data_IF_440245812982
#
_entry.id   IF_440245812982
#
_cell.length_a   1.000
_cell.length_b   1.000
_cell.length_c   1.000
_cell.angle_alpha   90.00
_cell.angle_beta   90.00
_cell.angle_gamma   90.00
#
_symmetry.space_group_name_H-M   'P 1'
#
loop_
_entity.id
_entity.type
_entity.pdbx_description
1 polymer ?
#
# COMPACT_ATOMS: atom_id res chain seq x y z
N UNK A 1 -16.07 16.70 -6.44
CA UNK A 1 -15.74 15.19 -6.87
C UNK A 1 -16.11 14.52 -5.60
N UNK A 2 -17.05 13.36 -6.05
CA UNK A 2 -17.47 12.32 -4.51
C UNK A 2 -16.71 11.21 -4.83
N UNK A 3 -16.42 10.77 -3.73
CA UNK A 3 -15.06 9.30 -3.55
C UNK A 3 -15.34 8.40 -2.63
N UNK A 4 -15.51 7.20 -3.12
CA UNK A 4 -15.79 6.08 -2.18
C UNK A 4 -14.49 5.35 -1.82
N UNK A 5 -14.26 5.13 -0.78
CA UNK A 5 -12.69 4.59 -0.63
C UNK A 5 -13.15 3.33 0.46
N UNK A 6 -13.32 2.52 -0.01
CA UNK A 6 -12.85 1.03 0.43
C UNK A 6 -12.20 0.67 1.50
N UNK A 7 -12.12 -0.08 2.75
CA UNK A 7 -11.01 -0.35 3.55
C UNK A 7 -11.09 0.68 4.43
N UNK A 8 -11.66 1.89 4.25
CA UNK A 8 -11.42 2.77 5.12
C UNK A 8 -10.95 3.21 6.91
N UNK A 9 -11.77 1.68 7.60
CA UNK A 9 -11.12 1.44 8.10
C UNK A 9 -9.74 0.91 8.64
N UNK A 10 -8.72 0.45 7.54
CA UNK A 10 -7.60 -0.14 6.80
C UNK A 10 -6.64 1.13 7.52
N UNK A 11 -5.18 0.92 7.63
CA UNK A 11 -4.09 1.92 7.78
C UNK A 11 -3.68 2.91 6.63
N UNK A 12 -3.73 2.29 5.07
CA UNK A 12 -3.79 2.78 4.16
C UNK A 12 -5.08 3.85 3.89
N UNK A 13 -6.08 2.86 3.64
CA UNK A 13 -7.12 3.50 3.48
C UNK A 13 -7.98 4.46 4.40
N UNK A 14 -7.43 4.72 5.30
CA UNK A 14 -8.08 5.81 6.56
C UNK A 14 -7.35 6.43 6.49
N UNK A 15 -5.64 7.35 5.79
CA UNK A 15 -5.08 7.96 5.68
C UNK A 15 -5.37 8.76 4.42
N UNK A 16 -5.36 8.00 3.24
CA UNK A 16 -6.07 8.23 1.78
C UNK A 16 -7.65 9.22 2.12
N UNK A 17 -8.24 8.28 3.11
CA UNK A 17 -9.85 9.01 3.19
C UNK A 17 -9.89 10.14 3.87
N UNK A 18 -9.36 10.36 5.04
CA UNK A 18 -9.12 11.58 5.87
C UNK A 18 -7.97 12.76 5.03
N UNK A 19 -7.24 12.29 4.25
CA UNK A 19 -6.48 13.10 3.20
C UNK A 19 -7.65 13.60 2.41
N UNK A 20 -7.91 13.10 1.56
CA UNK A 20 -9.06 13.27 0.39
C UNK A 20 -10.31 14.48 1.14
N UNK A 21 -10.89 13.85 2.18
CA UNK A 21 -11.30 14.66 3.00
C UNK A 21 -11.09 16.10 3.14
N UNK A 22 -9.54 16.78 3.92
CA UNK A 22 -8.88 17.39 3.96
C UNK A 22 -8.74 18.43 2.80
N UNK A 23 -8.36 17.70 1.85
CA UNK A 23 -8.59 17.99 0.21
C UNK A 23 -10.08 18.83 -0.55
N UNK A 24 -10.89 18.80 0.16
CA UNK A 24 -12.31 19.43 0.04
C UNK A 24 -12.47 17.99 -0.85
N UNK A 25 -12.50 16.91 -0.97
CA UNK A 25 -13.31 15.69 -1.89
C UNK A 25 -14.54 15.85 -0.29
N UNK A 26 -15.75 15.15 -1.30
CA UNK A 26 -16.77 14.53 -0.59
C UNK A 26 -16.28 12.76 -0.57
N UNK A 27 -16.37 12.55 1.01
CA UNK A 27 -15.55 11.55 0.84
C UNK A 27 -16.82 10.19 1.58
N UNK A 28 -16.51 9.04 0.68
CA UNK A 28 -17.74 8.17 1.87
C UNK A 28 -16.57 6.73 1.82
N UNK A 29 -16.46 6.73 3.54
CA UNK A 29 -15.54 5.62 3.72
C UNK A 29 -16.61 4.40 3.57
N UNK A 30 -15.85 3.04 3.48
CA UNK A 30 -16.05 1.96 3.88
C UNK A 30 -15.68 1.27 5.15
N UNK A 31 -16.23 0.33 5.91
CA UNK A 31 -15.93 -0.37 7.11
C UNK A 31 -16.74 -1.47 6.95
N UNK A 32 -16.07 -2.71 7.53
CA UNK A 32 -16.68 -3.89 7.76
C UNK A 32 -17.42 -4.32 8.76
N UNK A 33 -16.82 -4.30 9.74
CA UNK A 33 -17.48 -4.13 11.31
C UNK A 33 -17.11 -3.21 12.62
N UNK A 34 -15.81 -2.37 12.22
CA UNK A 34 -15.41 -1.42 13.15
C UNK A 34 -16.12 0.00 12.79
N UNK A 35 -16.14 0.52 13.88
CA UNK A 35 -16.74 2.19 14.22
C UNK A 35 -15.09 2.57 14.00
N UNK A 36 -15.53 4.05 12.63
CA UNK A 36 -14.28 4.38 13.25
C UNK A 36 -14.42 5.92 13.54
N UNK A 37 -13.90 7.05 14.26
CA UNK A 37 -13.81 8.07 14.49
C UNK A 37 -13.35 9.15 13.27
N UNK A 38 -13.79 9.44 12.13
CA UNK A 38 -13.67 9.96 10.88
C UNK A 38 -14.34 11.33 10.95
N UNK A 39 -14.39 12.45 10.42
CA UNK A 39 -14.77 13.78 9.64
C UNK A 39 -15.95 13.47 8.43
N UNK A 40 -15.86 12.47 7.57
CA UNK A 40 -16.61 12.12 6.68
C UNK A 40 -17.49 10.86 6.88
N UNK A 41 -18.72 10.78 5.87
CA UNK A 41 -19.26 9.82 5.76
C UNK A 41 -19.11 8.56 5.91
N UNK A 42 -18.90 7.42 6.67
CA UNK A 42 -18.76 5.73 6.74
C UNK A 42 -20.11 4.94 6.41
N UNK A 43 -19.67 4.27 5.66
CA UNK A 43 -21.20 2.93 5.49
C UNK A 43 -20.37 1.75 5.96
N UNK A 44 -21.01 1.08 6.44
CA UNK A 44 -20.62 -0.45 7.11
C UNK A 44 -21.37 -1.67 6.19
N UNK A 45 -20.33 -1.96 5.21
CA UNK A 45 -20.72 -2.57 4.11
C UNK A 45 -19.75 -3.81 4.36
N UNK A 46 -20.48 -4.99 4.08
CA UNK A 46 -19.83 -6.13 3.08
C UNK A 46 -19.45 -6.25 2.17
N UNK A 47 -18.47 -6.71 1.67
CA UNK A 47 -17.81 -6.48 0.30
C UNK A 47 -17.89 -7.70 -0.43
N UNK A 48 -18.10 -8.55 0.26
CA UNK A 48 -18.44 -9.73 -0.28
C UNK A 48 -19.41 -10.56 -1.05
N UNK A 49 -20.39 -9.58 -0.47
CA UNK A 49 -22.03 -9.28 -0.51
C UNK A 49 -22.38 -8.68 -2.17
N UNK A 50 -23.51 -8.82 -2.65
CA UNK A 50 -23.60 -7.38 -3.96
C UNK A 50 -24.14 -6.05 -2.79
N UNK A 51 -23.07 -4.80 -3.67
CA UNK A 51 -23.11 -3.66 -3.07
C UNK A 51 -24.22 -3.30 -3.42
N UNK A 52 -24.84 -2.80 -2.33
CA UNK A 52 -26.57 -1.82 -1.72
C UNK A 52 -26.24 -0.33 -2.76
N UNK A 53 -27.34 0.27 -3.20
CA UNK A 53 -27.66 1.36 -3.59
C UNK A 53 -26.64 2.57 -3.05
N UNK A 54 -25.56 3.41 -3.19
CA UNK A 54 -25.08 4.10 -2.58
C UNK A 54 -24.93 5.24 -2.89
N UNK A 55 -25.66 5.11 -4.41
CA UNK A 55 -25.64 6.60 -5.03
C UNK A 55 -24.31 6.68 -6.21
N UNK A 56 -24.07 7.64 -6.55
CA UNK A 56 -23.04 8.02 -7.75
C UNK A 56 -21.98 8.28 -7.01
N UNK A 57 -20.77 7.89 -7.78
CA UNK A 57 -19.01 8.57 -7.49
C UNK A 57 -18.90 8.73 -8.46
N UNK A 58 -17.84 9.69 -8.53
CA UNK A 58 -16.70 9.86 -9.20
C UNK A 58 -15.62 9.33 -9.54
N UNK A 59 -15.13 8.35 -8.36
CA UNK A 59 -13.90 7.71 -8.30
C UNK A 59 -14.11 6.82 -7.13
N UNK A 60 -13.66 5.49 -7.03
CA UNK A 60 -13.37 4.80 -6.07
C UNK A 60 -11.95 3.91 -5.81
N UNK A 61 -11.67 4.70 -4.39
CA UNK A 61 -10.25 4.13 -4.17
C UNK A 61 -10.00 2.78 -3.18
N UNK A 62 -9.97 1.50 -3.64
CA UNK A 62 -10.24 0.37 -3.61
C UNK A 62 -8.60 0.19 -2.56
N UNK A 63 -8.82 0.08 -1.38
CA UNK A 63 -7.71 0.04 -0.21
C UNK A 63 -8.38 -1.11 0.41
N UNK A 64 -9.60 -1.70 0.64
CA UNK A 64 -10.11 -3.04 1.03
C UNK A 64 -9.02 -4.16 0.48
N UNK A 65 -9.38 -5.34 1.25
CA UNK A 65 -8.52 -6.70 1.02
C UNK A 65 -7.83 -7.58 2.12
N UNK A 66 -7.96 -8.68 1.95
CA UNK A 66 -7.01 -9.73 2.85
C UNK A 66 -5.49 -9.39 2.67
N UNK A 67 -4.86 -9.68 4.09
CA UNK A 67 -3.62 -9.12 3.78
C UNK A 67 -3.05 -10.45 4.79
N UNK A 68 -1.37 -11.35 4.53
CA UNK A 68 -0.67 -12.11 5.05
C UNK A 68 -0.93 -12.53 6.43
N UNK A 69 -0.77 -10.99 7.20
CA UNK A 69 -0.79 -11.57 8.41
C UNK A 69 -2.26 -11.47 9.21
N UNK A 70 -3.34 -11.51 8.09
CA UNK A 70 -4.75 -11.86 9.01
C UNK A 70 -5.09 -13.28 8.73
N UNK A 71 -4.91 -13.74 7.67
CA UNK A 71 -5.18 -15.05 7.08
C UNK A 71 -3.83 -15.59 6.36
N UNK A 72 -3.78 -17.01 6.03
CA UNK A 72 -3.23 -17.84 5.04
C UNK A 72 -4.49 -18.76 4.29
N UNK A 73 -5.54 -18.46 4.46
CA UNK A 73 -6.42 -19.29 3.85
C UNK A 73 -6.48 -18.63 2.15
N UNK A 74 -6.22 -19.33 1.29
CA UNK A 74 -6.35 -19.23 0.21
C UNK A 74 -7.77 -18.59 -0.28
N UNK A 75 -9.16 -19.66 0.15
CA UNK A 75 -10.20 -19.11 -0.42
C UNK A 75 -10.81 -17.89 0.57
N UNK A 76 -9.87 -17.57 1.55
CA UNK A 76 -10.39 -16.35 1.91
C UNK A 76 -9.73 -15.08 0.84
N UNK A 77 -8.70 -15.16 0.51
CA UNK A 77 -8.01 -14.72 -0.06
C UNK A 77 -8.89 -14.28 -1.55
N UNK A 78 -9.14 -15.53 -2.18
CA UNK A 78 -10.66 -15.54 -3.66
C UNK A 78 -11.40 -14.93 -3.30
N UNK A 79 -12.26 -14.77 -2.16
CA UNK A 79 -13.14 -13.71 -1.25
C UNK A 79 -13.10 -12.70 -1.36
N UNK A 80 -11.86 -12.09 -1.04
CA UNK A 80 -11.73 -10.95 -0.07
C UNK A 80 -11.28 -10.21 -1.34
N UNK A 81 -10.53 -10.55 -2.22
CA UNK A 81 -9.69 -10.14 -3.59
C UNK A 81 -10.10 -9.85 -4.50
N UNK A 82 -11.11 -10.95 -5.19
CA UNK A 82 -11.01 -11.36 -6.69
C UNK A 82 -12.36 -11.35 -6.79
N UNK A 83 -13.39 -11.41 -5.51
CA UNK A 83 -14.65 -11.40 -5.95
C UNK A 83 -15.37 -10.09 -5.19
N UNK A 84 -14.70 -9.86 -4.41
CA UNK A 84 -14.94 -8.15 -3.99
C UNK A 84 -14.43 -7.51 -5.00
N UNK A 85 -13.09 -7.88 -5.82
CA UNK A 85 -12.91 -6.85 -7.39
C UNK A 85 -14.44 -7.30 -8.24
N UNK A 86 -15.16 -8.02 -8.28
CA UNK A 86 -15.30 -8.28 -9.30
C UNK A 86 -16.89 -7.38 -8.87
N UNK A 87 -17.23 -7.72 -7.48
CA UNK A 87 -18.79 -6.60 -7.30
C UNK A 87 -18.42 -5.14 -7.38
N UNK A 88 -17.33 -4.56 -6.94
CA UNK A 88 -16.31 -3.14 -7.22
C UNK A 88 -16.77 -2.97 -8.77
N UNK A 89 -16.15 -3.50 -9.82
CA UNK A 89 -16.55 -3.89 -11.08
C UNK A 89 -18.03 -3.93 -11.58
N UNK A 90 -18.63 -4.81 -11.19
CA UNK A 90 -19.99 -4.39 -11.41
C UNK A 90 -21.32 -3.08 -10.86
N UNK A 91 -20.33 -3.13 -9.33
CA UNK A 91 -20.68 -1.37 -8.74
C UNK A 91 -20.59 -0.48 -9.84
N UNK A 92 -19.34 -0.15 -10.19
CA UNK A 92 -18.77 0.49 -11.39
C UNK A 92 -19.23 0.77 -12.16
N UNK A 93 -19.82 -0.10 -12.92
CA UNK A 93 -20.20 -0.19 -14.24
C UNK A 93 -21.58 0.28 -14.37
N UNK A 94 -22.85 -0.20 -13.05
CA UNK A 94 -24.62 -0.23 -12.96
C UNK A 94 -24.24 1.53 -12.53
N UNK A 95 -23.16 1.96 -12.05
CA UNK A 95 -23.29 3.50 -11.64
C UNK A 95 -22.34 4.81 -12.20
N UNK A 96 -21.82 4.01 -13.31
CA UNK A 96 -21.29 5.23 -14.04
C UNK A 96 -20.11 5.85 -13.99
N UNK A 97 -19.14 5.06 -12.54
CA UNK A 97 -18.05 4.88 -12.21
C UNK A 97 -16.56 5.13 -12.97
N UNK A 98 -16.09 5.44 -13.58
CA UNK A 98 -15.47 5.46 -14.77
C UNK A 98 -14.15 5.32 -14.29
N UNK A 99 -13.67 5.54 -12.97
CA UNK A 99 -11.84 6.00 -12.35
C UNK A 99 -12.00 4.95 -11.23
N UNK A 100 -10.91 4.06 -11.00
CA UNK A 100 -10.52 3.25 -10.15
C UNK A 100 -9.14 3.05 -9.65
N UNK A 101 -8.65 3.78 -8.38
CA UNK A 101 -7.38 3.59 -8.13
C UNK A 101 -7.94 2.20 -7.13
N UNK A 102 -6.38 1.74 -7.30
CA UNK A 102 -6.55 -0.28 -6.99
C UNK A 102 -5.24 -0.11 -6.05
N UNK A 103 -5.31 -0.08 -4.77
CA UNK A 103 -4.08 -0.75 -3.67
C UNK A 103 -3.54 -2.04 -3.97
N UNK A 104 -2.75 -2.18 -4.87
CA UNK A 104 -2.13 -3.80 -5.42
C UNK A 104 -0.93 -3.58 -4.20
N UNK A 105 0.24 -4.84 -4.72
CA UNK A 105 1.19 -5.14 -3.84
C UNK A 105 2.34 -5.37 -4.68
N UNK A 106 3.62 -5.66 -3.82
CA UNK A 106 4.92 -6.51 -4.64
C UNK A 106 4.81 -7.77 -4.65
N UNK A 107 3.71 -8.20 -3.68
CA UNK A 107 3.81 -9.83 -3.64
C UNK A 107 3.87 -10.47 -5.04
N UNK A 108 2.58 -9.86 -5.73
CA UNK A 108 2.33 -10.24 -7.21
C UNK A 108 3.51 -10.62 -8.07
N UNK A 109 5.07 -10.11 -7.13
CA UNK A 109 5.94 -10.71 -8.33
C UNK A 109 6.55 -11.82 -8.14
N UNK A 110 6.00 -12.52 -6.49
CA UNK A 110 6.60 -13.44 -5.89
C UNK A 110 7.57 -13.87 -5.65
N UNK A 111 9.22 -14.50 -6.32
CA UNK A 111 9.86 -14.63 -5.97
C UNK A 111 11.42 -13.73 -6.83
N UNK A 112 11.73 -13.04 -6.18
CA UNK A 112 12.57 -11.94 -7.02
C UNK A 112 14.08 -12.41 -7.45
N UNK A 113 14.18 -12.58 -8.82
CA UNK A 113 15.22 -13.00 -9.83
C UNK A 113 16.54 -11.67 -10.48
N UNK A 114 15.49 -10.29 -9.98
CA UNK A 114 16.38 -9.09 -10.62
C UNK A 114 16.72 -8.31 -8.88
N UNK A 115 17.69 -7.30 -9.52
CA UNK A 115 17.72 -6.63 -8.38
C UNK A 115 17.25 -5.18 -8.29
N UNK A 116 16.55 -5.21 -9.87
CA UNK A 116 15.39 -3.95 -9.97
C UNK A 116 13.94 -3.98 -10.67
N UNK A 117 13.52 -4.39 -10.01
CA UNK A 117 12.09 -4.27 -9.87
C UNK A 117 10.95 -3.28 -10.54
N UNK A 118 10.23 -3.77 -11.99
CA UNK A 118 8.95 -2.93 -12.24
C UNK A 118 8.03 -3.12 -12.65
N UNK A 119 7.16 -2.91 -13.39
CA UNK A 119 5.88 -3.38 -13.80
C UNK A 119 5.87 -4.41 -14.29
N UNK A 120 7.22 -4.59 -15.36
CA UNK A 120 7.64 -5.42 -16.56
C UNK A 120 8.16 -6.36 -16.01
N UNK A 121 8.42 -6.60 -14.94
CA UNK A 121 9.21 -7.59 -14.01
C UNK A 121 8.07 -9.66 -13.92
N UNK A 122 9.12 -10.23 -14.38
CA UNK A 122 8.35 -11.76 -13.84
C UNK A 122 7.62 -11.90 -13.14
N UNK A 123 6.41 -12.41 -13.05
CA UNK A 123 5.81 -13.32 -11.47
C UNK A 123 6.19 -15.02 -11.02
N UNK A 124 6.92 -14.71 -10.97
CA UNK A 124 7.46 -15.97 -10.19
C UNK A 124 7.13 -16.67 -9.06
N UNK A 125 6.13 -17.63 -9.03
CA UNK A 125 5.67 -17.98 -7.80
C UNK A 125 5.00 -18.14 -6.89
N UNK A 126 4.48 -16.45 -7.50
CA UNK A 126 3.29 -15.47 -5.88
C UNK A 126 2.73 -16.50 -4.63
N UNK A 127 2.83 -16.36 -3.82
CA UNK A 127 2.11 -16.60 -2.90
C UNK A 127 0.62 -16.72 -3.38
N UNK A 128 -0.43 -17.24 -2.45
CA UNK A 128 -1.85 -17.06 -2.41
C UNK A 128 -2.32 -15.54 -2.44
N UNK A 129 -1.78 -15.14 -1.68
CA UNK A 129 -2.04 -13.35 -1.91
C UNK A 129 -1.69 -12.31 -2.81
N UNK A 130 -0.24 -12.38 -3.45
CA UNK A 130 -0.01 -11.76 -4.41
C UNK A 130 -0.93 -12.52 -5.76
N UNK A 131 -0.86 -13.84 -5.89
CA UNK A 131 -2.02 -14.32 -6.88
C UNK A 131 -2.97 -14.02 -6.92
N UNK A 132 -3.58 -13.14 -5.89
CA UNK A 132 -5.23 -13.02 -5.90
C UNK A 132 -5.29 -11.42 -6.01
N UNK A 133 -4.30 -11.13 -5.34
CA UNK A 133 -3.99 -9.29 -6.05
C UNK A 133 -3.65 -9.40 -7.28
N UNK A 134 -3.04 -9.59 -8.10
CA UNK A 134 -2.55 -9.78 -9.36
C UNK A 134 -3.85 -10.07 -10.47
N UNK A 135 -4.80 -11.37 -9.79
CA UNK A 135 -6.07 -11.51 -10.57
C UNK A 135 -6.83 -10.29 -10.47
N UNK A 136 -6.82 -9.95 -9.02
CA UNK A 136 -7.88 -8.22 -8.91
C UNK A 136 -7.55 -7.35 -10.50
N UNK A 137 -6.04 -6.79 -10.58
CA UNK A 137 -5.49 -6.19 -11.46
C UNK A 137 -6.01 -6.79 -12.73
N UNK A 138 -5.74 -8.12 -13.07
CA UNK A 138 -6.37 -8.41 -14.49
C UNK A 138 -7.61 -8.16 -14.45
N UNK A 139 -8.80 -8.54 -13.85
CA UNK A 139 -9.94 -8.35 -13.74
C UNK A 139 -10.40 -6.99 -13.97
N UNK A 140 -9.62 -5.34 -13.22
CA UNK A 140 -10.20 -4.80 -13.55
C UNK A 140 -9.43 -3.75 -14.34
N UNK A 141 -8.06 -4.50 -15.15
CA UNK A 141 -7.86 -3.88 -16.27
C UNK A 141 -8.40 -4.24 -17.20
N UNK A 142 -9.44 -5.58 -17.91
CA UNK A 142 -10.14 -5.82 -18.54
C UNK A 142 -11.49 -5.14 -18.93
N UNK A 143 -11.60 -4.27 -18.06
CA UNK A 143 -13.08 -3.56 -18.01
C UNK A 143 -12.73 -2.37 -18.43
N UNK A 144 -12.74 -2.18 -19.65
CA UNK A 144 -12.30 -0.78 -20.72
C UNK A 144 -13.39 0.12 -20.45
N UNK A 145 -14.62 0.39 -20.22
CA UNK A 145 -15.21 1.15 -19.61
C UNK A 145 -14.85 1.79 -18.62
N UNK A 146 -13.99 1.30 -17.60
CA UNK A 146 -13.52 2.29 -16.00
C UNK A 146 -11.81 1.85 -16.45
N UNK A 147 -11.42 3.82 -16.61
CA UNK A 147 -10.05 4.40 -16.35
C UNK A 147 -9.57 3.65 -14.74
N UNK A 148 -8.76 2.92 -14.78
CA UNK A 148 -8.03 2.41 -13.75
C UNK A 148 -6.80 2.41 -14.10
N UNK A 149 -5.95 2.60 -12.40
CA UNK A 149 -4.78 2.07 -11.99
C UNK A 149 -4.53 1.35 -10.83
N UNK A 150 -3.59 0.55 -10.90
CA UNK A 150 -3.02 -0.57 -9.98
C UNK A 150 -1.71 0.24 -9.22
N UNK A 151 -1.89 0.53 -7.61
CA UNK A 151 -0.55 1.49 -7.10
C UNK A 151 -0.20 -0.22 -6.84
N UNK A 152 1.09 -0.79 -7.30
CA UNK A 152 1.95 -1.97 -6.77
C UNK A 152 2.90 -1.80 -5.74
N UNK A 153 2.33 -1.89 -4.17
CA UNK A 153 3.20 -0.70 -3.07
C UNK A 153 4.32 -2.12 -2.51
N UNK A 154 4.97 -1.70 -2.16
CA UNK A 154 5.49 -2.15 -1.09
C UNK A 154 5.40 -2.03 0.47
N UNK A 155 6.25 -2.39 1.70
CA UNK A 155 5.33 -2.14 2.75
C UNK A 155 5.51 -0.17 2.91
N UNK A 156 4.09 -0.22 3.71
CA UNK A 156 3.92 1.32 3.95
C UNK A 156 3.98 1.61 5.10
N UNK A 157 4.19 3.01 5.10
CA UNK A 157 5.02 3.18 6.65
C UNK A 157 4.37 4.33 7.08
N UNK A 158 3.67 4.77 7.93
CA UNK A 158 3.70 6.09 8.70
C UNK A 158 3.04 6.17 10.20
N UNK A 159 2.44 6.73 10.97
CA UNK A 159 1.93 6.64 12.17
C UNK A 159 1.07 5.79 12.45
N UNK A 160 1.34 4.84 12.99
CA UNK A 160 0.37 3.79 13.93
C UNK A 160 0.59 2.14 12.49
N UNK A 161 1.79 2.30 11.64
CA UNK A 161 2.10 1.21 10.56
C UNK A 161 2.40 -0.09 11.51
N UNK A 162 1.88 -1.38 11.50
CA UNK A 162 2.17 -2.40 12.24
C UNK A 162 2.64 -3.31 10.85
N UNK A 163 3.63 -5.13 11.71
CA UNK A 163 4.05 -5.53 11.10
C UNK A 163 4.42 -5.31 9.66
N UNK A 164 5.44 -4.29 9.60
CA UNK A 164 6.28 -3.94 8.60
C UNK A 164 8.17 -3.97 9.08
N UNK A 165 8.63 -4.61 8.21
CA UNK A 165 10.30 -4.18 8.96
C UNK A 165 10.35 -3.05 10.17
N UNK A 166 10.58 -2.20 9.37
CA UNK A 166 10.90 -0.92 9.90
C UNK A 166 10.63 -0.26 10.94
N UNK A 167 8.79 -0.26 11.47
CA UNK A 167 8.21 -0.32 12.42
C UNK A 167 8.69 -0.80 13.52
N UNK A 168 8.63 -2.48 13.12
CA UNK A 168 9.18 -3.62 14.23
C UNK A 168 10.81 -3.58 14.76
N UNK A 169 11.52 -2.60 13.50
CA UNK A 169 12.91 -3.03 14.37
C UNK A 169 13.08 -1.46 15.54
N UNK A 170 12.07 -0.02 15.10
CA UNK A 170 11.86 0.93 16.10
C UNK A 170 11.65 0.54 17.11
N UNK A 171 10.18 -0.30 17.22
CA UNK A 171 9.57 -1.18 18.15
C UNK A 171 10.73 -2.14 19.69
N UNK A 172 11.66 -2.88 18.58
CA UNK A 172 12.53 -4.00 18.80
C UNK A 172 13.65 -2.76 19.68
N UNK A 173 14.05 -1.70 19.00
CA UNK A 173 14.86 -1.01 19.64
C UNK A 173 14.76 -0.43 20.96
N UNK A 174 13.08 0.15 20.89
CA UNK A 174 12.58 0.73 22.18
C UNK A 174 12.60 0.18 23.17
N UNK A 175 12.36 -1.33 22.99
CA UNK A 175 12.59 -1.98 23.78
C UNK A 175 13.81 -2.43 24.58
N UNK A 176 14.88 -2.10 23.73
CA UNK A 176 16.59 -2.76 23.59
C UNK A 176 16.81 -3.71 23.28
N UNK A 177 15.90 -4.51 22.94
CA UNK A 177 15.97 -6.09 22.02
C UNK A 177 16.73 -6.04 20.62
N UNK A 178 17.93 -7.09 20.83
CA UNK A 178 18.70 -7.36 20.03
C UNK A 178 17.85 -7.23 18.42
N UNK A 179 18.47 -6.20 17.75
CA UNK A 179 17.78 -6.31 15.92
C UNK A 179 18.97 -7.39 14.99
N UNK A 180 17.88 -8.57 14.43
CA UNK A 180 18.49 -9.30 13.45
C UNK A 180 18.24 -8.46 11.86
N UNK A 181 19.47 -8.33 11.16
CA UNK A 181 19.57 -7.71 9.96
C UNK A 181 20.38 -9.10 8.65
N UNK A 182 19.89 -8.75 7.50
CA UNK A 182 20.18 -9.32 6.51
C UNK A 182 20.63 -8.04 5.30
N UNK A 183 21.46 -8.78 4.60
CA UNK A 183 21.89 -7.57 3.50
C UNK A 183 22.37 -6.69 3.59
N UNK A 184 22.84 -6.44 4.98
CA UNK A 184 23.23 -5.11 5.25
C UNK A 184 23.52 -3.95 4.76
N UNK A 185 24.59 -3.80 3.28
CA UNK A 185 25.25 -3.05 2.93
C UNK A 185 24.04 -2.92 1.14
N UNK A 186 23.40 -3.77 1.02
CA UNK A 186 22.40 -3.12 0.04
C UNK A 186 21.34 -2.50 0.25
N UNK A 187 21.61 -1.30 -0.88
CA UNK A 187 20.99 -0.51 -0.87
C UNK A 187 19.39 -0.47 -1.32
N UNK A 188 18.52 -0.05 -0.02
CA UNK A 188 16.65 0.07 -1.07
C UNK A 188 16.12 1.23 -0.46
N UNK A 189 15.00 1.02 -0.93
CA UNK A 189 14.20 2.05 -1.12
C UNK A 189 12.15 1.22 -1.07
N UNK A 190 12.66 0.39 -0.67
CA UNK A 190 11.62 -0.66 -1.20
C UNK A 190 10.27 -0.12 0.39
N UNK A 191 10.07 1.01 0.38
CA UNK A 191 9.37 1.73 1.39
C UNK A 191 7.98 2.91 1.04
N UNK A 192 6.78 3.22 1.01
CA UNK A 192 6.06 4.07 0.84
C UNK A 192 5.27 4.39 2.36
N UNK A 193 5.70 5.87 2.37
CA UNK A 193 4.92 6.85 3.70
C UNK A 193 3.42 7.25 2.93
N UNK A 194 2.81 6.74 4.41
CA UNK A 194 1.52 6.76 4.16
C UNK A 194 0.63 8.14 3.14
N UNK A 195 1.37 8.97 3.66
CA UNK A 195 0.80 10.57 3.13
C UNK A 195 1.21 10.46 1.94
N UNK A 196 2.27 10.36 1.87
CA UNK A 196 2.76 10.76 0.42
C UNK A 196 1.90 9.41 -1.00
N UNK A 197 1.51 8.74 -0.35
CA UNK A 197 0.26 7.74 -1.11
C UNK A 197 -0.62 8.44 -1.30
N UNK A 198 -1.47 9.07 0.09
CA UNK A 198 -2.63 9.62 -0.27
C UNK A 198 -2.98 10.95 -0.94
N UNK A 199 -1.18 11.43 -0.83
CA UNK A 199 -1.15 12.91 -1.81
C UNK A 199 -1.37 12.30 -3.38
N UNK A 200 -0.61 11.02 -3.37
CA UNK A 200 -0.63 10.91 -5.00
C UNK A 200 -2.05 10.49 -5.59
N UNK A 201 -2.82 9.64 -4.71
CA UNK A 201 -3.67 9.62 -5.13
C UNK A 201 -4.99 10.82 -5.20
N UNK A 202 -4.96 11.55 -4.51
CA UNK A 202 -5.46 12.62 -4.65
C UNK A 202 -4.92 13.59 -5.82
N UNK A 203 -3.77 13.95 -6.22
CA UNK A 203 -2.84 13.99 -7.52
C UNK A 203 -3.62 13.06 -8.97
N UNK A 204 -3.48 11.75 -8.82
CA UNK A 204 -4.04 10.98 -9.68
C UNK A 204 -5.55 11.46 -9.86
N UNK A 205 -6.84 11.96 -8.88
CA UNK A 205 -7.65 12.60 -8.91
C UNK A 205 -8.04 13.50 -9.84
N UNK A 206 -7.06 14.35 -9.83
CA UNK A 206 -7.10 15.77 -10.68
C UNK A 206 -6.47 15.63 -11.95
N UNK A 207 -6.06 14.49 -12.56
CA UNK A 207 -5.51 14.86 -14.05
C UNK A 207 -6.62 13.84 -14.67
N UNK A 208 -6.89 14.43 -15.78
CA UNK A 208 -7.81 14.28 -16.78
C UNK A 208 -7.69 12.26 -17.41
N UNK A 209 -6.34 12.34 -17.78
CA UNK A 209 -6.43 10.85 -18.03
C UNK A 209 -4.93 10.05 -17.17
N UNK A 210 -4.83 9.23 -17.21
CA UNK A 210 -3.88 8.44 -16.54
C UNK A 210 -2.93 7.21 -17.93
N UNK A 211 -1.66 7.83 -17.68
CA UNK A 211 -0.72 7.12 -18.95
C UNK A 211 -1.07 6.06 -19.11
N UNK A 212 -0.57 5.26 -17.62
CA UNK A 212 -0.34 4.12 -16.79
C UNK A 212 -1.52 3.41 -16.21
N UNK A 213 -1.59 2.13 -16.55
CA UNK A 213 -2.67 1.41 -16.01
C UNK A 213 -2.02 0.31 -14.49
N UNK A 214 -0.71 0.57 -14.66
CA UNK A 214 -0.11 0.02 -13.29
C UNK A 214 1.21 0.67 -13.04
N UNK A 215 1.55 0.86 -11.75
CA UNK A 215 2.73 1.73 -11.27
C UNK A 215 3.22 1.11 -10.28
N UNK A 216 4.75 0.94 -10.18
CA UNK A 216 4.84 0.44 -8.51
C UNK A 216 5.78 2.17 -7.93
N UNK A 217 5.31 1.78 -6.74
CA UNK A 217 5.69 2.94 -5.88
C UNK A 217 6.63 2.54 -5.22
N UNK A 218 7.81 3.58 -4.44
CA UNK A 218 9.03 3.31 -3.82
C UNK A 218 9.28 4.80 -3.10
N UNK A 219 10.37 4.40 -2.11
CA UNK A 219 10.88 6.20 -1.64
C UNK A 219 11.94 6.87 -2.36
N UNK A 220 11.96 7.70 -2.38
CA UNK A 220 12.93 8.73 -2.66
C UNK A 220 14.33 7.86 -2.10
N UNK A 221 15.68 7.79 -2.94
CA UNK A 221 16.79 8.05 -2.70
C UNK A 221 16.78 6.28 -2.22
N UNK A 222 18.22 5.53 -2.38
CA UNK A 222 18.20 4.43 -1.81
C UNK A 222 19.36 4.32 -0.70
N UNK A 223 19.02 3.77 0.83
CA UNK A 223 19.82 4.25 2.21
C UNK A 223 19.97 2.32 2.27
N UNK A 224 21.10 2.04 2.49
CA UNK A 224 21.45 0.76 3.43
C UNK A 224 20.39 0.23 4.49
N UNK A 225 20.29 -1.15 4.37
CA UNK A 225 19.58 -1.40 5.70
C UNK A 225 20.45 -1.41 7.22
N UNK A 226 21.91 -1.35 6.74
CA UNK A 226 23.22 -0.62 7.97
C UNK A 226 22.66 0.66 8.49
N UNK A 227 22.68 1.41 7.67
CA UNK A 227 22.19 3.03 7.39
C UNK A 227 20.85 2.80 7.99
N UNK A 228 19.85 2.44 8.55
CA UNK A 228 18.55 2.61 8.43
C UNK A 228 18.91 2.19 10.23
N UNK A 229 19.47 1.37 10.05
CA UNK A 229 19.30 0.41 11.34
C UNK A 229 20.12 1.00 12.16
N UNK A 230 20.94 1.40 11.89
CA UNK A 230 22.03 2.54 12.39
C UNK A 230 21.42 3.85 13.22
N UNK A 231 21.01 4.35 12.21
CA UNK A 231 19.93 5.68 12.59
C UNK A 231 18.39 5.40 13.71
N UNK A 232 18.15 4.22 13.39
CA UNK A 232 17.28 4.25 13.88
C UNK A 232 17.49 3.81 15.89
N UNK A 233 19.15 2.62 15.84
CA UNK A 233 19.31 2.96 17.07
C UNK A 233 20.10 4.05 17.68
N UNK A 234 20.41 5.02 17.12
CA UNK A 234 20.72 6.17 17.79
C UNK A 234 19.95 7.13 17.86
N UNK A 235 18.75 7.16 17.30
CA UNK A 235 17.84 7.96 17.81
C UNK A 235 16.88 7.13 18.88
N UNK A 236 16.61 5.83 18.73
CA UNK A 236 15.98 5.24 20.21
C UNK A 236 16.93 5.41 21.33
N UNK A 237 18.31 5.85 21.17
CA UNK A 237 18.93 5.27 22.46
C UNK A 237 19.40 4.26 22.74
N UNK A 238 19.11 3.19 21.88
CA UNK A 238 19.33 1.53 22.40
C UNK A 238 21.02 1.51 22.40
N UNK A 239 20.99 0.83 23.39
CA UNK A 239 22.27 0.18 23.64
C UNK A 239 22.29 -1.47 23.26
N UNK A 240 21.16 -2.12 22.65
CA UNK A 240 21.26 -3.55 22.18
C UNK A 240 21.72 -3.45 21.01
N UNK A 241 22.23 -4.97 20.77
CA UNK A 241 23.45 -5.42 19.77
C UNK A 241 22.38 -5.74 18.43
N UNK A 242 23.10 -5.25 16.97
CA UNK A 242 22.78 -5.82 15.58
C UNK A 242 23.59 -6.75 15.78
N UNK A 243 22.76 -7.81 14.97
CA UNK A 243 23.42 -9.05 14.99
C UNK A 243 23.06 -8.94 13.44
N UNK A 244 24.30 -9.11 12.26
CA UNK A 244 24.37 -9.33 10.95
C UNK A 244 24.10 -10.92 10.96
N UNK A 245 22.91 -11.79 9.99
CA UNK A 245 22.58 -12.73 9.49
C UNK A 245 23.28 -12.82 8.40
N UNK A 246 24.09 -13.48 7.48
CA UNK A 246 24.66 -14.07 6.79
C UNK A 246 23.84 -15.09 5.48
N UNK A 247 22.91 -15.32 5.87
CA UNK A 247 21.64 -16.17 5.55
C UNK A 247 21.04 -14.79 4.37
N UNK A 248 21.36 -15.96 2.54
CA UNK A 248 21.28 -14.76 1.50
C UNK A 248 19.81 -14.88 1.19
N UNK A 249 19.15 -13.79 1.57
CA UNK A 249 17.93 -13.29 0.77
C UNK A 249 18.46 -12.60 -0.10
N UNK A 250 17.67 -12.71 -1.43
CA UNK A 250 18.26 -11.86 -2.79
C UNK A 250 17.55 -10.77 -2.53
N UNK A 251 18.26 -9.76 -2.00
CA UNK A 251 17.73 -8.36 -2.38
C UNK A 251 17.35 -7.20 -3.17
N UNK A 252 16.08 -7.06 -3.28
CA UNK A 252 15.77 -6.27 -4.74
C UNK A 252 15.24 -4.81 -4.23
N UNK A 253 15.14 -4.09 -4.99
CA UNK A 253 14.59 -2.31 -5.24
C UNK A 253 13.73 -2.25 -6.44
N UNK A 254 12.89 -1.42 -5.80
CA UNK A 254 11.75 -1.36 -6.27
C UNK A 254 11.84 -0.05 -7.26
N UNK A 255 11.82 -0.27 -8.54
CA UNK A 255 11.40 1.07 -9.85
C UNK A 255 10.19 1.58 -9.88
N UNK A 256 10.28 3.00 -9.05
CA UNK A 256 9.25 3.79 -9.99
C UNK A 256 9.06 5.18 -10.78
N UNK A 257 9.60 4.44 -11.70
CA UNK A 257 9.75 5.77 -12.83
C UNK A 257 8.38 6.34 -13.61
N UNK A 258 7.51 5.45 -13.27
CA UNK A 258 6.38 5.75 -14.06
C UNK A 258 5.58 6.16 -13.36
N UNK A 259 5.55 6.00 -11.78
CA UNK A 259 4.72 6.61 -10.63
C UNK A 259 5.16 8.11 -10.71
N UNK A 260 7.11 8.17 -10.60
CA UNK A 260 7.26 9.54 -10.86
C UNK A 260 7.09 10.40 -12.04
N UNK A 261 6.70 9.77 -12.75
CA UNK A 261 6.44 10.63 -14.29
C UNK A 261 4.99 10.88 -13.95
N UNK A 262 4.06 10.20 -13.24
CA UNK A 262 2.71 10.73 -13.41
C UNK A 262 3.01 11.99 -12.25
N UNK A 263 3.71 12.27 -11.45
CA UNK A 263 3.67 13.24 -10.36
C UNK A 263 3.62 12.64 -9.00
N UNK A 264 4.37 11.38 -8.54
CA UNK A 264 4.50 10.49 -7.44
C UNK A 264 5.99 11.24 -6.92
N UNK A 265 5.54 11.68 -5.59
CA UNK A 265 6.40 11.82 -4.94
C UNK A 265 6.62 11.63 -3.35
N UNK A 266 7.94 11.22 -2.95
CA UNK A 266 8.07 10.35 -1.80
C UNK A 266 9.21 10.99 -1.12
N UNK A 267 9.47 10.94 0.19
CA UNK A 267 10.56 11.47 1.26
C UNK A 267 11.56 9.88 1.00
N UNK A 268 12.83 10.68 1.84
CA UNK A 268 13.33 9.36 1.49
C UNK A 268 12.88 8.05 2.68
N UNK A 269 14.34 6.68 2.81
CA UNK A 269 14.22 5.84 3.95
C UNK A 269 14.57 6.56 5.24
N UNK A 270 15.35 7.61 4.89
CA UNK A 270 16.02 8.34 5.99
C UNK A 270 15.15 9.17 6.59
N UNK A 271 14.44 9.99 5.99
CA UNK A 271 13.16 10.93 6.85
C UNK A 271 12.33 10.17 7.22
N UNK A 272 11.70 8.52 6.39
CA UNK A 272 10.47 8.22 7.41
C UNK A 272 11.68 7.27 8.73
N UNK A 273 12.24 7.01 8.66
CA UNK A 273 12.70 6.71 10.25
C UNK A 273 12.83 7.65 11.40
N UNK A 274 13.68 9.03 10.78
CA UNK A 274 13.02 10.03 11.95
C UNK A 274 11.31 10.79 12.26
N UNK A 275 10.89 10.53 11.19
CA UNK A 275 9.52 10.86 11.54
C UNK A 275 8.93 9.37 12.63
N UNK A 276 9.13 8.32 12.01
CA UNK A 276 8.40 7.08 12.91
C UNK A 276 9.12 7.54 14.11
N UNK A 277 10.13 7.48 14.35
CA UNK A 277 10.76 7.73 16.00
C UNK A 277 10.72 8.88 16.46
N UNK A 278 10.02 9.63 16.14
CA UNK A 278 9.53 10.95 16.87
C UNK A 278 7.89 10.87 16.98
N UNK A 279 7.40 9.69 16.55
CA UNK A 279 5.66 9.53 16.87
C UNK A 279 5.94 8.62 17.69
N UNK A 280 7.20 8.25 18.53
CA UNK A 280 7.15 6.91 19.06
C UNK A 280 7.69 7.20 20.29
N UNK A 281 8.36 8.99 20.66
CA UNK A 281 8.90 9.02 21.78
C UNK A 281 8.12 10.08 22.57
#
# INVERSE_FOLDING_TARGET
>A
MRVLVTGAGGFAGRCTAEYLHANGFDVVGTVHSCRIDVPFEVVQLNLEEPWHEMGHFDAIIHAAGSVPHRTKEFCVYVRNNIDVMRQLVNYAKHHDVYRVVYFSTIGIYGEFRDENIDENSDRINPDAYGLTKYAAECLLREETSIQSISLRMPGIIGRGSRGVWLPNTIEKFLQNDSVRIYSPDFATRNFVWNDDLAKFVAHLLYMDTWKYDVVCLASHEKTTVRELVHEIKRLTNATSKIVVDNDLREPFCMDDNRAVEMGYVSISPMEMVKRMCEYNA
#
